data_IF_020216214593
#
_entry.id   IF_020216214593
#
_cell.length_a   1.000
_cell.length_b   1.000
_cell.length_c   1.000
_cell.angle_alpha   90.00
_cell.angle_beta   90.00
_cell.angle_gamma   90.00
#
_symmetry.space_group_name_H-M   'P 1'
#
loop_
_entity.id
_entity.type
_entity.pdbx_description
1 polymer ?
#
# COMPACT_ATOMS: atom_id res chain seq x y z
N UNK A 1 -19.50 1.11 -9.59
CA UNK A 1 -18.15 0.56 -9.21
C UNK A 1 -18.41 -0.28 -7.66
N UNK A 2 -17.94 -1.08 -7.96
CA UNK A 2 -18.14 -2.25 -6.70
C UNK A 2 -17.38 -1.46 -5.76
N UNK A 3 -17.59 -1.42 -4.65
CA UNK A 3 -17.37 -1.12 -3.84
C UNK A 3 -15.76 -1.51 -2.92
N UNK A 4 -14.43 -1.44 -2.69
CA UNK A 4 -13.61 -1.86 -2.56
C UNK A 4 -13.92 -2.53 -0.97
N UNK A 5 -13.40 -3.25 -0.91
CA UNK A 5 -13.51 -4.26 0.40
C UNK A 5 -12.25 -3.59 0.92
N UNK A 6 -12.01 -3.56 2.44
CA UNK A 6 -11.04 -3.31 3.62
C UNK A 6 -11.39 -4.06 4.78
N UNK A 7 -10.06 -4.34 5.32
CA UNK A 7 -10.39 -4.48 6.86
C UNK A 7 -10.42 -3.40 7.55
N UNK A 8 -11.07 -3.73 8.79
CA UNK A 8 -10.92 -2.32 9.62
C UNK A 8 -9.96 -3.24 10.97
N UNK A 9 -9.59 -1.81 11.77
CA UNK A 9 -8.45 -2.25 12.71
C UNK A 9 -9.88 -3.17 13.83
N UNK A 10 -10.54 -3.71 14.12
CA UNK A 10 -11.68 -4.44 14.49
C UNK A 10 -11.47 -5.77 14.09
N UNK A 11 -11.50 -5.85 13.00
CA UNK A 11 -10.60 -7.32 12.25
C UNK A 11 -10.06 -7.91 12.28
N UNK A 12 -8.68 -7.06 12.50
CA UNK A 12 -6.82 -7.46 12.68
C UNK A 12 -7.14 -7.83 14.15
N UNK A 13 -7.66 -7.15 15.11
CA UNK A 13 -7.80 -6.91 16.37
C UNK A 13 -8.16 -8.81 16.96
N UNK A 14 -9.59 -8.75 16.41
CA UNK A 14 -10.24 -9.91 16.45
C UNK A 14 -9.33 -11.46 16.08
N UNK A 15 -9.08 -11.26 14.74
CA UNK A 15 -8.05 -12.43 13.90
C UNK A 15 -6.91 -12.46 15.00
N UNK A 16 -5.98 -11.56 15.88
CA UNK A 16 -4.38 -11.86 16.63
C UNK A 16 -5.39 -12.21 17.96
N UNK A 17 -6.49 -12.13 18.20
CA UNK A 17 -7.32 -12.55 19.56
C UNK A 17 -7.27 -13.82 19.51
N UNK A 18 -8.03 -14.44 18.38
CA UNK A 18 -8.70 -16.22 17.81
C UNK A 18 -7.41 -16.78 17.78
N UNK A 19 -6.26 -16.58 17.51
CA UNK A 19 -4.97 -17.07 17.26
C UNK A 19 -4.21 -17.23 18.28
N UNK A 20 -4.35 -16.08 19.53
CA UNK A 20 -3.67 -16.38 20.88
C UNK A 20 -4.22 -17.62 21.54
N UNK A 21 -5.33 -18.39 21.54
CA UNK A 21 -6.29 -18.93 21.58
C UNK A 21 -6.51 -20.55 21.36
N UNK A 22 -6.02 -20.82 20.34
CA UNK A 22 -5.84 -21.92 19.65
C UNK A 22 -4.27 -22.74 19.87
N UNK A 23 -3.65 -22.20 20.58
CA UNK A 23 -2.28 -22.59 21.00
C UNK A 23 -1.35 -22.89 22.19
N UNK A 24 -1.99 -24.36 22.39
CA UNK A 24 -1.35 -24.56 23.63
C UNK A 24 0.56 -24.78 23.63
N UNK A 25 1.30 -24.10 22.57
CA UNK A 25 2.69 -23.67 22.63
C UNK A 25 2.37 -22.49 22.78
N UNK A 26 4.02 -21.65 23.64
CA UNK A 26 3.69 -20.45 24.31
C UNK A 26 3.12 -19.24 23.24
N UNK A 27 2.87 -18.32 23.16
CA UNK A 27 2.14 -17.53 22.30
C UNK A 27 2.75 -16.96 21.05
N UNK A 28 2.54 -16.84 20.13
CA UNK A 28 3.33 -16.42 19.25
C UNK A 28 4.12 -15.24 19.60
N UNK A 29 4.35 -14.77 20.76
CA UNK A 29 5.52 -13.62 20.93
C UNK A 29 6.24 -12.97 19.42
N UNK A 30 5.29 -12.27 18.53
CA UNK A 30 5.97 -11.54 17.25
C UNK A 30 6.14 -10.20 17.52
N UNK A 31 7.52 -10.49 18.31
CA UNK A 31 7.89 -8.64 18.83
C UNK A 31 8.51 -8.06 17.74
N UNK A 32 7.80 -6.63 17.59
CA UNK A 32 8.07 -5.68 16.77
C UNK A 32 9.15 -4.98 17.62
N UNK A 33 10.91 -5.40 17.24
CA UNK A 33 11.79 -4.71 18.12
C UNK A 33 11.64 -4.58 19.88
N UNK A 34 11.07 -5.45 20.26
CA UNK A 34 11.21 -6.67 21.62
C UNK A 34 10.14 -5.30 22.20
N UNK A 35 8.97 -4.31 21.88
CA UNK A 35 7.98 -4.81 22.36
C UNK A 35 6.57 -5.73 21.78
N UNK A 36 5.76 -5.95 22.75
CA UNK A 36 4.53 -6.69 22.07
C UNK A 36 3.46 -6.02 20.96
N UNK A 37 2.91 -6.86 20.48
CA UNK A 37 1.85 -6.31 18.82
C UNK A 37 0.77 -5.28 19.63
N UNK A 38 0.66 -6.20 20.87
CA UNK A 38 -0.70 -5.67 21.76
C UNK A 38 -0.09 -4.61 22.24
N UNK A 39 0.70 -3.99 22.36
CA UNK A 39 1.14 -2.55 23.41
C UNK A 39 0.67 -1.59 21.72
N UNK A 40 0.94 -1.78 20.70
CA UNK A 40 1.02 -0.79 19.95
C UNK A 40 -1.26 -0.79 18.90
N UNK A 41 -1.70 -1.82 19.23
CA UNK A 41 -3.19 -2.29 19.23
C UNK A 41 -3.66 -1.82 20.43
N UNK A 42 -3.29 -1.78 21.47
CA UNK A 42 -4.04 -1.35 23.09
C UNK A 42 -3.68 0.36 22.91
N UNK A 43 -2.38 0.87 23.03
CA UNK A 43 -2.00 2.47 23.07
C UNK A 43 -3.16 3.37 22.54
N UNK A 44 -3.45 3.34 21.14
CA UNK A 44 -4.40 4.03 20.23
C UNK A 44 -3.94 5.51 20.49
N UNK A 45 -2.82 5.68 20.34
CA UNK A 45 -2.49 6.98 20.93
C UNK A 45 -1.39 7.71 20.07
N UNK A 46 -0.81 6.76 19.27
CA UNK A 46 0.03 7.63 17.97
C UNK A 46 -0.04 6.95 16.41
N UNK A 47 -0.66 7.67 15.70
CA UNK A 47 -1.15 6.93 14.16
C UNK A 47 -0.05 6.32 13.59
N UNK A 48 0.79 7.19 14.22
CA UNK A 48 2.37 6.97 13.17
C UNK A 48 3.50 7.31 14.37
N UNK A 49 4.48 6.27 14.00
CA UNK A 49 5.61 6.31 15.06
C UNK A 49 6.87 5.95 13.75
N UNK A 50 7.57 6.98 13.28
CA UNK A 50 8.80 7.45 12.32
C UNK A 50 10.10 6.06 12.78
N UNK A 51 9.95 5.40 11.67
CA UNK A 51 10.77 4.32 12.10
C UNK A 51 10.33 2.99 13.00
N UNK A 52 9.44 2.99 13.57
CA UNK A 52 9.49 1.76 14.36
C UNK A 52 7.50 1.58 13.50
N UNK A 53 6.51 1.86 13.73
CA UNK A 53 4.98 1.86 13.06
C UNK A 53 4.83 3.05 12.39
N UNK A 54 4.20 2.87 11.05
CA UNK A 54 4.37 3.83 10.16
C UNK A 54 3.10 3.69 9.91
N UNK A 55 1.97 3.70 10.42
CA UNK A 55 0.27 3.72 10.38
C UNK A 55 -0.54 2.93 9.98
N UNK A 56 0.28 1.73 9.06
CA UNK A 56 -0.79 0.83 7.81
C UNK A 56 -1.75 -0.17 8.20
N UNK A 57 -1.99 0.30 9.31
CA UNK A 57 -3.48 -0.48 9.82
C UNK A 57 -4.99 0.30 9.39
N UNK A 58 -4.43 1.67 9.30
CA UNK A 58 -5.53 2.83 8.75
C UNK A 58 -4.92 3.14 7.74
N UNK A 59 -6.63 3.21 6.57
CA UNK A 59 -6.74 3.76 5.81
C UNK A 59 -6.76 5.71 5.89
N UNK A 60 -5.69 6.22 5.23
CA UNK A 60 -5.69 6.82 5.16
C UNK A 60 -6.75 8.06 3.58
N UNK A 61 -7.04 9.47 4.43
CA UNK A 61 -8.23 9.97 3.14
C UNK A 61 -7.09 10.18 1.96
N UNK A 62 -5.82 10.42 1.28
CA UNK A 62 -4.89 10.57 0.13
C UNK A 62 -5.38 9.57 -0.36
N UNK A 63 -5.47 8.20 -0.07
CA UNK A 63 -5.97 6.87 -1.07
C UNK A 63 -6.75 7.19 -1.60
N UNK A 64 -7.80 7.78 -1.63
CA UNK A 64 -9.35 8.11 -1.80
C UNK A 64 -9.32 8.86 -2.85
N UNK A 65 -8.27 10.43 -2.32
CA UNK A 65 -8.04 11.19 -3.53
C UNK A 65 -7.34 11.04 -4.57
N UNK A 66 -6.37 9.78 -4.35
CA UNK A 66 -5.46 9.44 -5.37
C UNK A 66 -6.11 8.40 -6.72
N UNK A 67 -6.99 7.34 -5.61
CA UNK A 67 -8.44 6.98 -6.67
C UNK A 67 -8.87 7.34 -7.44
N UNK A 68 -8.93 8.68 -7.13
CA UNK A 68 -10.08 9.42 -7.50
C UNK A 68 -9.39 10.25 -9.28
N UNK A 69 -8.14 10.42 -8.81
CA UNK A 69 -7.40 10.91 -9.50
C UNK A 69 -6.83 9.73 -10.96
N UNK A 70 -6.81 8.47 -10.13
CA UNK A 70 -5.98 7.62 -10.84
C UNK A 70 -7.20 6.50 -12.33
N UNK A 71 -8.54 6.87 -11.67
CA UNK A 71 -10.01 6.72 -12.00
C UNK A 71 -10.41 7.39 -13.61
N UNK A 72 -9.93 8.65 -13.52
CA UNK A 72 -10.53 9.97 -14.09
C UNK A 72 -9.12 9.92 -15.08
N UNK A 73 -7.77 10.00 -14.73
CA UNK A 73 -6.90 9.67 -15.51
C UNK A 73 -6.10 8.33 -16.48
N UNK A 74 -7.20 7.05 -16.07
CA UNK A 74 -6.75 6.01 -16.88
C UNK A 74 -8.04 5.75 -17.28
N UNK A 75 -8.20 5.77 -18.13
CA UNK A 75 -9.70 4.75 -18.80
C UNK A 75 -9.55 2.73 -18.72
N UNK A 76 -10.64 2.48 -18.21
CA UNK A 76 -10.29 0.71 -18.14
C UNK A 76 -9.50 0.15 -19.19
N UNK A 77 -8.31 -0.89 -18.74
CA UNK A 77 -7.57 -0.99 -19.91
C UNK A 77 -6.48 -0.32 -20.32
N UNK A 78 -6.22 0.52 -19.73
CA UNK A 78 -5.26 1.88 -20.09
C UNK A 78 -4.04 1.34 -19.60
N UNK A 79 -3.82 0.92 -18.79
CA UNK A 79 -2.72 -0.21 -17.93
C UNK A 79 -2.44 -1.60 -17.89
N UNK A 80 -3.41 -1.98 -19.00
CA UNK A 80 -3.07 -3.21 -19.36
C UNK A 80 -1.51 -3.45 -20.05
N UNK A 81 -0.70 -4.61 -19.35
CA UNK A 81 0.22 -4.95 -19.65
C UNK A 81 1.61 -3.94 -19.04
N UNK A 82 1.11 -2.86 -18.09
CA UNK A 82 1.89 -2.16 -17.31
C UNK A 82 1.94 -2.88 -16.09
N UNK A 83 3.11 -1.79 -15.16
CA UNK A 83 3.71 -2.48 -14.26
C UNK A 83 3.53 -1.33 -13.65
N UNK A 84 2.68 -1.22 -12.20
CA UNK A 84 2.72 -0.41 -11.23
C UNK A 84 3.59 -0.96 -9.78
N UNK A 85 3.78 -0.16 -8.88
CA UNK A 85 4.07 -0.04 -7.26
C UNK A 85 3.67 1.00 -6.45
N UNK A 86 2.77 0.33 -6.07
CA UNK A 86 2.48 1.17 -4.25
C UNK A 86 3.33 1.50 -3.50
N UNK A 87 4.02 2.22 -2.69
CA UNK A 87 4.44 2.48 -2.04
C UNK A 87 4.23 3.08 -0.37
N UNK A 88 4.83 2.53 0.55
CA UNK A 88 3.91 2.60 1.49
C UNK A 88 2.35 2.36 1.59
N UNK A 89 2.38 1.08 1.38
CA UNK A 89 0.90 0.90 0.60
C UNK A 89 -0.26 0.15 1.67
N UNK A 90 0.12 -0.03 3.18
CA UNK A 90 -0.92 0.14 3.87
C UNK A 90 -2.00 -0.87 3.31
N UNK A 91 -3.40 -0.63 3.80
CA UNK A 91 -4.53 -1.23 3.16
C UNK A 91 -4.47 -1.33 1.52
N UNK A 92 -3.88 -0.49 0.67
CA UNK A 92 -3.55 -0.75 -0.60
C UNK A 92 -4.72 -0.58 -1.74
N UNK A 93 -5.71 0.31 -1.08
CA UNK A 93 -6.41 0.87 -2.15
C UNK A 93 -7.04 1.33 -3.40
N UNK A 94 -5.49 1.96 -3.74
CA UNK A 94 -4.85 2.71 -4.64
C UNK A 94 -4.47 1.28 -5.75
N UNK A 95 -3.61 0.60 -5.49
CA UNK A 95 -3.20 -0.57 -6.37
C UNK A 95 -4.31 -1.63 -6.08
N UNK A 96 -5.08 -1.94 -5.74
CA UNK A 96 -6.29 -2.92 -5.62
C UNK A 96 -7.02 -2.31 -6.51
N UNK A 97 -7.26 -1.17 -6.46
CA UNK A 97 -7.69 -0.62 -7.56
C UNK A 97 -7.57 -0.50 -9.04
N UNK A 98 -6.28 -0.61 -9.66
CA UNK A 98 -6.02 -0.53 -10.19
C UNK A 98 -6.05 -1.98 -10.97
N UNK A 99 -5.48 -3.25 -9.72
CA UNK A 99 -5.89 -4.39 -10.40
C UNK A 99 -7.64 -4.88 -10.80
N UNK A 100 -8.06 -4.20 -10.25
CA UNK A 100 -9.48 -4.73 -10.59
C UNK A 100 -10.15 -3.34 -12.13
N UNK A 101 -9.52 -2.29 -12.50
CA UNK A 101 -9.65 -1.78 -13.62
C UNK A 101 -8.95 -2.16 -14.94
N UNK A 102 -8.17 -2.72 -14.38
CA UNK A 102 -7.13 -3.12 -15.55
C UNK A 102 -6.57 -4.98 -15.29
N UNK A 103 -7.45 -5.72 -16.29
CA UNK A 103 -7.40 -6.80 -15.83
C UNK A 103 -5.43 -7.77 -16.46
N UNK A 104 -4.80 -6.95 -17.06
CA UNK A 104 -3.56 -7.06 -17.66
C UNK A 104 -2.77 -6.60 -16.63
N UNK A 105 -2.79 -5.29 -15.62
CA UNK A 105 -2.12 -4.66 -15.31
C UNK A 105 -1.17 -5.54 -14.10
N UNK A 106 0.25 -5.60 -13.58
CA UNK A 106 0.92 -5.94 -12.66
C UNK A 106 0.60 -5.10 -11.43
N UNK A 107 0.12 -5.31 -10.50
CA UNK A 107 0.84 -4.44 -9.33
C UNK A 107 1.93 -4.59 -8.00
N UNK A 108 2.62 -4.51 -7.78
CA UNK A 108 3.74 -4.74 -6.62
C UNK A 108 3.30 -3.50 -5.34
N UNK A 109 2.85 -4.37 -4.02
CA UNK A 109 3.10 -3.73 -2.74
C UNK A 109 3.73 -3.73 -2.30
N UNK A 110 4.44 -2.28 -1.81
CA UNK A 110 5.44 -2.22 -0.37
C UNK A 110 4.81 -1.40 0.66
N UNK A 111 5.75 -1.97 2.03
CA UNK A 111 5.37 -1.75 3.02
C UNK A 111 6.75 -1.66 3.82
N UNK A 112 6.59 -0.59 4.99
CA UNK A 112 7.81 -1.05 5.82
C UNK A 112 7.99 -2.47 6.99
N UNK A 113 6.35 -2.56 7.22
CA UNK A 113 5.95 -3.62 7.98
C UNK A 113 5.45 -4.95 7.26
N UNK A 114 6.10 -5.89 7.90
CA UNK A 114 5.90 -7.09 7.04
C UNK A 114 4.59 -7.21 7.90
N UNK A 115 4.10 -7.38 8.80
CA UNK A 115 2.85 -7.35 9.37
C UNK A 115 1.83 -6.77 8.47
N UNK A 116 1.75 -5.51 8.61
CA UNK A 116 0.88 -5.11 7.59
C UNK A 116 0.52 -5.39 6.25
N UNK A 117 1.78 -5.72 5.36
CA UNK A 117 1.73 -6.62 4.37
C UNK A 117 0.68 -7.96 4.72
N UNK A 118 0.64 -8.82 5.65
CA UNK A 118 0.41 -10.02 6.06
C UNK A 118 -1.33 -9.79 6.67
N UNK A 119 -1.66 -9.04 7.57
CA UNK A 119 -2.66 -8.81 8.22
C UNK A 119 -3.09 -7.83 7.36
N UNK A 120 -3.26 -7.12 6.54
CA UNK A 120 -3.71 -6.01 6.09
C UNK A 120 -3.83 -5.98 4.27
N UNK A 121 -2.79 -5.93 4.04
CA UNK A 121 -2.57 -5.61 2.90
C UNK A 121 -3.33 -7.21 1.56
N UNK A 122 -2.36 -8.00 1.79
CA UNK A 122 -2.81 -9.44 1.69
C UNK A 122 -4.25 -9.62 1.52
N UNK A 123 -4.96 -9.82 2.51
CA UNK A 123 -6.53 -9.71 2.87
C UNK A 123 -7.01 -9.31 2.10
N UNK A 124 -6.82 -7.52 1.38
CA UNK A 124 -7.49 -6.70 1.08
C UNK A 124 -7.17 -7.12 -0.46
N UNK A 125 -6.31 -7.48 -0.63
CA UNK A 125 -5.61 -8.13 -2.36
C UNK A 125 -6.81 -9.03 -2.37
N UNK A 126 -6.84 -9.95 -1.89
CA UNK A 126 -7.69 -11.40 -2.15
C UNK A 126 -9.36 -10.99 -2.37
N UNK A 127 -9.65 -10.24 -1.26
CA UNK A 127 -11.00 -10.12 -1.05
C UNK A 127 -11.62 -9.17 -2.14
N UNK A 128 -10.43 -8.42 -2.94
CA UNK A 128 -11.27 -7.57 -4.39
C UNK A 128 -10.32 -8.29 -5.71
N UNK A 129 -9.96 -9.06 -5.73
CA UNK A 129 -9.10 -9.45 -6.75
C UNK A 129 -9.76 -11.16 -7.19
N UNK A 130 -10.36 -11.61 -6.23
CA UNK A 130 -10.64 -13.01 -5.88
C UNK A 130 -12.03 -13.15 -6.42
N UNK A 131 -12.53 -13.57 -7.58
CA UNK A 131 -13.92 -13.85 -7.78
C UNK A 131 -14.71 -14.70 -6.70
N UNK A 132 -15.70 -13.73 -5.96
CA UNK A 132 -16.63 -14.26 -5.20
C UNK A 132 -16.71 -15.83 -5.52
N UNK A 133 -16.58 -16.65 -4.56
CA UNK A 133 -17.35 -18.20 -4.71
C UNK A 133 -18.76 -17.94 -4.93
N UNK A 134 -19.22 -18.58 -6.25
CA UNK A 134 -20.69 -18.68 -6.38
C UNK A 134 -20.92 -19.32 -5.33
N UNK A 135 -21.32 -18.66 -4.00
CA UNK A 135 -22.18 -19.46 -3.11
C UNK A 135 -23.47 -19.84 -2.80
N UNK A 136 -23.32 -21.20 -3.17
CA UNK A 136 -24.41 -21.65 -2.91
C UNK A 136 -25.14 -21.76 -1.57
N UNK A 137 -25.65 -21.25 -1.32
CA UNK A 137 -26.46 -21.03 0.58
C UNK A 137 -26.81 -22.09 0.83
N UNK A 138 -26.84 -23.33 0.03
CA UNK A 138 -27.68 -24.08 -0.03
C UNK A 138 -26.92 -25.70 1.27
N UNK A 139 -25.43 -25.57 1.22
CA UNK A 139 -24.20 -26.58 1.60
C UNK A 139 -23.86 -25.45 3.53
N UNK A 140 -24.66 -26.10 4.29
CA UNK A 140 -24.44 -25.49 5.87
C UNK A 140 -22.61 -25.82 5.78
N UNK A 141 -21.80 -26.15 4.90
CA UNK A 141 -20.42 -27.10 5.30
C UNK A 141 -19.56 -26.01 5.20
N UNK A 142 -19.12 -24.73 6.08
CA UNK A 142 -17.88 -23.67 5.96
C UNK A 142 -16.96 -24.41 6.37
N UNK A 143 -16.55 -25.53 7.14
CA UNK A 143 -15.63 -26.51 7.39
C UNK A 143 -14.88 -26.98 6.06
N UNK A 144 -15.84 -27.29 4.99
CA UNK A 144 -14.94 -28.18 4.20
C UNK A 144 -14.00 -26.89 2.79
N UNK A 145 -14.35 -25.97 3.03
CA UNK A 145 -14.00 -24.75 2.66
C UNK A 145 -12.47 -24.27 2.85
N UNK A 146 -12.44 -24.50 4.18
CA UNK A 146 -11.52 -23.50 4.77
C UNK A 146 -10.11 -24.86 4.71
N UNK A 147 -10.67 -26.25 4.64
CA UNK A 147 -9.19 -27.41 4.51
C UNK A 147 -9.02 -27.43 2.90
N UNK A 148 -9.91 -27.29 2.13
CA UNK A 148 -9.50 -27.14 1.01
C UNK A 148 -8.39 -26.77 0.24
N UNK A 149 -6.96 -27.31 0.30
CA UNK A 149 -5.53 -27.22 -0.14
C UNK A 149 -5.37 -26.43 -1.35
N UNK A 150 -6.34 -26.93 -2.56
CA UNK A 150 -6.39 -26.75 -4.19
C UNK A 150 -6.98 -25.32 -4.09
N UNK A 151 -8.18 -25.09 -3.34
CA UNK A 151 -8.72 -23.49 -3.78
C UNK A 151 -7.89 -22.39 -3.28
N UNK A 152 -7.33 -22.36 -2.28
CA UNK A 152 -6.09 -21.67 -1.65
C UNK A 152 -4.29 -21.75 -2.43
N UNK A 153 -4.41 -22.65 -2.69
CA UNK A 153 -3.03 -22.89 -3.39
C UNK A 153 -3.57 -22.07 -5.02
N UNK A 154 -4.51 -22.41 -5.70
CA UNK A 154 -5.34 -21.80 -6.70
C UNK A 154 -5.17 -20.22 -6.34
N UNK A 155 -5.97 -19.51 -5.35
CA UNK A 155 -5.88 -18.08 -4.99
C UNK A 155 -4.69 -17.40 -5.04
N UNK A 156 -3.68 -18.30 -4.34
CA UNK A 156 -2.46 -17.73 -3.99
C UNK A 156 -1.82 -17.84 -5.39
N UNK A 157 -2.10 -18.66 -6.19
CA UNK A 157 -1.29 -18.50 -8.00
C UNK A 157 -1.98 -17.62 -8.59
N UNK A 158 -3.62 -17.38 -8.21
CA UNK A 158 -4.08 -16.02 -9.10
C UNK A 158 -3.50 -14.80 -8.62
N UNK A 159 -2.96 -14.47 -6.94
CA UNK A 159 -2.24 -13.37 -6.91
C UNK A 159 -1.14 -12.86 -7.06
N UNK A 160 -0.47 -13.90 -6.84
CA UNK A 160 1.41 -14.03 -7.06
C UNK A 160 1.28 -13.53 -8.53
N UNK A 161 0.50 -14.09 -9.78
CA UNK A 161 0.50 -14.04 -10.81
C UNK A 161 0.42 -12.29 -11.25
N UNK A 162 -0.31 -11.89 -10.47
CA UNK A 162 -0.13 -9.81 -10.57
C UNK A 162 0.44 -9.22 -9.37
N UNK A 163 0.77 -9.79 -8.63
CA UNK A 163 1.36 -8.71 -7.63
C UNK A 163 2.37 -9.76 -6.85
N UNK A 164 3.64 -8.88 -5.79
CA UNK A 164 4.43 -9.04 -5.36
C UNK A 164 4.39 -8.40 -3.98
N UNK A 165 5.07 -8.68 -2.82
CA UNK A 165 4.72 -8.48 -1.63
C UNK A 165 5.92 -7.49 -0.95
N UNK A 166 6.53 -6.60 -0.73
CA UNK A 166 7.90 -5.99 -0.78
C UNK A 166 7.98 -5.39 0.83
N UNK A 167 8.30 -6.23 1.83
CA UNK A 167 8.55 -5.27 3.42
C UNK A 167 10.00 -4.62 3.66
N UNK A 168 10.05 -3.62 4.20
CA UNK A 168 11.16 -2.99 4.17
C UNK A 168 11.34 -1.76 3.68
N UNK A 169 12.63 -0.89 5.01
CA UNK A 169 12.94 0.74 4.80
C UNK A 169 12.97 0.66 2.72
N UNK A 170 12.46 1.82 2.44
CA UNK A 170 12.92 1.95 1.11
C UNK A 170 14.48 2.15 0.57
N UNK A 171 15.36 2.46 1.70
CA UNK A 171 16.89 2.25 0.72
C UNK A 171 17.15 0.80 0.61
N UNK A 172 16.30 0.27 1.12
CA UNK A 172 16.47 -1.71 0.74
C UNK A 172 15.89 -1.92 -0.80
N UNK A 173 15.23 -0.83 -0.91
CA UNK A 173 14.09 -1.74 -2.20
C UNK A 173 15.12 -2.18 -3.09
N UNK A 174 16.00 -1.06 -3.69
CA UNK A 174 16.30 -1.08 -4.87
C UNK A 174 16.82 -2.67 -4.44
N UNK A 175 17.58 -2.96 -4.02
CA UNK A 175 18.16 -4.48 -3.63
C UNK A 175 16.97 -5.30 -3.51
N UNK A 176 15.62 -5.22 -3.15
CA UNK A 176 14.64 -6.54 -3.50
C UNK A 176 14.27 -6.39 -4.88
N UNK A 177 13.93 -5.18 -5.58
CA UNK A 177 13.36 -4.67 -7.13
C UNK A 177 14.61 -5.46 -7.86
N UNK A 178 15.54 -5.65 -7.43
CA UNK A 178 16.57 -5.91 -8.52
C UNK A 178 16.57 -5.41 -10.25
N UNK A 179 17.01 -6.54 -11.02
CA UNK A 179 16.75 -6.16 -12.57
C UNK A 179 15.07 -6.19 -13.05
N UNK A 180 14.11 -6.45 -11.57
CA UNK A 180 12.68 -5.98 -11.89
C UNK A 180 12.52 -4.37 -11.71
N UNK A 181 12.95 -3.36 -11.30
CA UNK A 181 12.91 -2.25 -11.02
C UNK A 181 12.65 -1.14 -11.99
N UNK A 182 11.63 -1.85 -12.75
CA UNK A 182 11.40 -0.94 -13.82
C UNK A 182 9.47 -0.68 -13.79
N UNK A 183 8.89 0.47 -13.58
CA UNK A 183 7.78 0.40 -13.33
C UNK A 183 6.81 1.52 -13.73
N UNK A 184 5.83 1.48 -14.98
CA UNK A 184 5.48 2.72 -15.68
C UNK A 184 4.79 3.68 -14.96
N UNK A 185 3.95 2.93 -14.04
CA UNK A 185 3.58 3.88 -12.61
C UNK A 185 3.67 3.59 -11.25
N UNK A 186 4.40 5.06 -10.54
CA UNK A 186 4.30 4.40 -8.77
C UNK A 186 3.37 5.25 -7.75
N UNK A 187 2.37 4.47 -7.31
CA UNK A 187 1.93 5.34 -6.64
C UNK A 187 2.13 5.09 -4.88
N UNK A 188 1.81 6.46 -4.21
CA UNK A 188 2.56 6.47 -2.95
C UNK A 188 1.11 7.48 -2.26
N UNK A 189 0.22 7.33 -0.74
CA UNK A 189 -0.31 8.13 -0.34
C UNK A 189 0.18 8.64 1.05
N UNK A 190 0.44 9.52 1.72
CA UNK A 190 0.57 10.02 2.77
C UNK A 190 1.78 9.91 2.99
N UNK A 191 2.58 9.29 2.58
CA UNK A 191 4.32 8.84 2.49
C UNK A 191 5.60 10.35 3.17
N UNK A 192 4.97 11.50 2.70
CA UNK A 192 5.97 12.52 2.68
C UNK A 192 6.26 13.41 4.42
N UNK A 193 5.29 12.60 5.33
CA UNK A 193 4.79 13.48 6.49
C UNK A 193 6.28 13.66 7.67
N UNK A 194 7.33 13.04 7.26
CA UNK A 194 8.55 13.23 7.72
C UNK A 194 9.87 13.66 6.95
N UNK A 195 10.33 14.62 6.98
CA UNK A 195 11.29 15.08 6.47
C UNK A 195 12.70 14.43 5.88
N UNK A 196 12.73 13.79 6.84
CA UNK A 196 14.37 12.81 7.00
C UNK A 196 13.80 11.43 6.15
N UNK A 197 12.35 11.33 5.76
CA UNK A 197 12.53 10.03 4.88
C UNK A 197 12.25 10.77 3.19
N UNK A 198 12.22 11.64 3.17
CA UNK A 198 11.80 12.26 1.78
C UNK A 198 13.43 11.60 0.95
N UNK A 199 14.57 11.90 1.19
CA UNK A 199 15.66 10.89 0.22
C UNK A 199 15.29 10.04 0.31
N UNK A 200 15.11 9.24 1.02
CA UNK A 200 14.75 7.08 0.84
C UNK A 200 13.64 7.40 0.13
N UNK A 201 12.28 7.97 -0.02
CA UNK A 201 11.55 7.79 -0.40
C UNK A 201 11.76 8.22 -2.30
N UNK A 202 12.25 9.22 -2.19
CA UNK A 202 12.90 10.29 -3.69
C UNK A 202 14.08 9.42 -4.66
N UNK A 203 14.66 8.57 -3.56
CA UNK A 203 15.61 7.55 -4.38
C UNK A 203 15.13 6.25 -4.60
N UNK A 204 13.97 5.87 -4.07
CA UNK A 204 13.19 4.59 -4.25
C UNK A 204 12.39 4.79 -5.60
N UNK A 205 11.86 6.11 -5.36
CA UNK A 205 10.78 6.38 -6.83
C UNK A 205 12.15 6.70 -7.66
N UNK A 206 12.99 7.22 -8.28
CA UNK A 206 13.98 7.11 -9.14
C UNK A 206 14.52 6.11 -9.62
N UNK A 207 14.73 4.95 -8.38
CA UNK A 207 15.36 3.86 -9.12
C UNK A 207 14.53 3.08 -9.43
N UNK A 208 13.12 2.42 -8.68
CA UNK A 208 12.04 1.75 -9.76
C UNK A 208 11.44 2.57 -11.08
N UNK A 209 11.22 3.59 -11.19
CA UNK A 209 10.57 4.48 -12.02
C UNK A 209 11.31 4.18 -13.54
N UNK A 210 9.99 3.78 -14.46
CA UNK A 210 10.83 3.49 -15.80
C UNK A 210 11.55 4.69 -16.44
N UNK A 211 12.25 4.59 -16.98
CA UNK A 211 12.75 5.77 -18.22
C UNK A 211 12.33 5.67 -19.64
N UNK A 212 11.92 6.56 -20.53
CA UNK A 212 12.24 8.14 -20.06
C UNK A 212 10.87 8.25 -19.09
N UNK A 213 9.67 7.53 -19.37
CA UNK A 213 8.35 8.31 -19.29
C UNK A 213 7.12 7.75 -18.04
N UNK A 214 8.12 6.53 -17.42
CA UNK A 214 7.59 6.76 -16.23
C UNK A 214 7.05 7.66 -14.97
N UNK A 215 5.74 7.67 -14.85
CA UNK A 215 4.87 8.20 -13.37
C UNK A 215 4.58 8.18 -12.64
N UNK A 216 4.98 9.09 -10.96
CA UNK A 216 4.89 8.93 -10.04
C UNK A 216 3.69 9.78 -9.54
N UNK A 217 2.97 9.36 -8.47
CA UNK A 217 2.05 9.99 -7.80
C UNK A 217 1.92 10.20 -6.86
N UNK A 218 2.11 11.02 -5.65
CA UNK A 218 2.49 11.25 -4.37
C UNK A 218 1.13 11.89 -3.70
N UNK A 219 0.32 11.53 -3.15
CA UNK A 219 -1.01 12.22 -2.53
C UNK A 219 -0.67 12.30 -1.17
N UNK A 220 -0.88 13.50 -0.56
CA UNK A 220 -0.36 14.01 0.46
C UNK A 220 -1.37 14.97 1.08
N UNK A 221 -1.33 15.61 2.42
CA UNK A 221 -1.76 16.50 3.56
C UNK A 221 -0.75 17.28 2.85
N UNK A 222 -1.18 19.13 2.51
CA UNK A 222 -0.24 20.10 2.52
C UNK A 222 0.42 20.31 3.49
N UNK A 223 0.02 20.32 4.81
CA UNK A 223 0.77 20.67 6.06
C UNK A 223 0.61 19.19 6.91
N UNK A 224 1.36 18.53 7.74
CA UNK A 224 1.08 17.67 8.62
C UNK A 224 0.92 18.22 10.03
N UNK A 225 0.15 18.43 10.59
CA UNK A 225 0.35 19.27 12.13
C UNK A 225 0.89 17.69 12.85
N UNK A 226 2.49 18.89 13.31
CA UNK A 226 3.28 17.73 14.43
C UNK A 226 4.05 16.69 14.13
N UNK A 227 4.41 17.12 12.54
CA UNK A 227 5.08 16.20 12.20
C UNK A 227 6.19 17.33 11.03
N UNK A 228 7.30 17.03 10.54
CA UNK A 228 8.57 17.72 10.02
C UNK A 228 8.01 17.92 8.15
N UNK A 229 7.39 16.90 8.31
CA UNK A 229 6.96 17.06 6.07
C UNK A 229 5.99 17.61 6.06
N UNK A 230 6.01 18.42 4.47
CA UNK A 230 4.85 18.85 4.11
C UNK A 230 5.02 18.52 2.01
N UNK A 231 3.94 18.94 1.60
CA UNK A 231 4.41 18.97 0.19
C UNK A 231 5.32 19.97 -0.37
N UNK A 232 5.21 20.91 0.44
CA UNK A 232 6.35 21.96 0.24
C UNK A 232 8.16 21.48 0.81
N UNK A 233 8.05 20.81 1.62
CA UNK A 233 9.43 20.65 2.01
C UNK A 233 9.76 19.32 1.02
N UNK A 234 9.25 18.23 0.63
CA UNK A 234 8.94 17.43 -0.34
C UNK A 234 9.30 17.99 -2.05
N UNK A 235 8.98 18.94 -1.85
CA UNK A 235 9.17 19.78 -3.75
C UNK A 235 10.59 20.37 -3.90
N UNK A 236 10.99 20.87 -2.16
CA UNK A 236 11.90 21.60 -2.07
C UNK A 236 13.12 20.45 -2.41
N UNK A 237 12.38 19.45 -1.65
CA UNK A 237 13.60 18.16 -1.62
C UNK A 237 14.23 18.04 -3.42
N UNK A 238 12.94 17.51 -4.31
CA UNK A 238 12.71 16.88 -5.48
C UNK A 238 13.56 17.98 -6.31
N UNK A 239 13.11 19.42 -6.05
CA UNK A 239 14.13 20.52 -6.86
C UNK A 239 15.86 20.64 -6.86
N UNK A 240 16.18 20.29 -5.48
CA UNK A 240 17.79 20.21 -4.89
C UNK A 240 18.12 18.96 -5.79
N UNK A 241 17.85 18.10 -6.01
CA UNK A 241 17.97 16.51 -6.04
C UNK A 241 18.23 16.76 -7.45
N UNK A 242 16.79 17.23 -8.43
CA UNK A 242 16.95 17.65 -9.85
C UNK A 242 17.32 16.46 -10.92
N UNK A 243 16.60 14.94 -10.47
CA UNK A 243 16.27 13.92 -11.33
C UNK A 243 15.05 14.09 -11.66
N UNK A 244 14.12 14.30 -11.08
CA UNK A 244 12.55 14.27 -11.31
C UNK A 244 12.12 15.77 -11.08
N UNK A 245 11.30 16.30 -12.41
CA UNK A 245 10.50 17.31 -12.38
C UNK A 245 9.38 16.89 -11.44
N UNK A 246 8.89 17.95 -10.67
CA UNK A 246 7.15 17.45 -10.10
C UNK A 246 6.30 18.62 -10.41
N UNK A 247 5.08 18.61 -10.36
CA UNK A 247 4.07 18.93 -10.91
C UNK A 247 2.65 19.20 -9.77
N UNK A 248 2.15 19.52 -9.76
CA UNK A 248 1.08 19.53 -8.62
C UNK A 248 -0.42 19.63 -9.26
N UNK A 249 -1.04 18.38 -9.58
CA UNK A 249 -1.85 18.13 -10.59
C UNK A 249 -3.02 17.81 -10.06
N UNK A 250 -3.60 17.96 -8.84
CA UNK A 250 -4.91 17.84 -7.76
C UNK A 250 -4.43 18.88 -6.43
N UNK A 251 -5.67 19.15 -6.17
CA UNK A 251 -5.66 20.04 -4.60
C UNK A 251 -7.39 19.43 -4.48
N UNK A 252 -7.65 19.09 -3.10
CA UNK A 252 -8.75 19.06 -2.26
C UNK A 252 -9.01 19.79 -1.61
N UNK A 253 -9.68 20.78 -1.40
CA UNK A 253 -10.56 21.98 -0.07
C UNK A 253 -11.06 20.58 0.96
N UNK A 254 -10.74 20.62 1.95
CA UNK A 254 -11.13 19.86 3.24
C UNK A 254 -10.48 21.12 4.59
N UNK A 255 -10.95 20.31 5.79
CA UNK A 255 -10.55 21.00 6.77
C UNK A 255 -8.74 20.75 7.25
N UNK A 256 -8.07 20.02 6.59
CA UNK A 256 -6.62 20.01 5.65
C UNK A 256 -6.72 19.71 4.65
N UNK A 257 -5.92 20.83 4.27
CA UNK A 257 -5.75 20.91 2.33
C UNK A 257 -4.89 19.13 2.06
N UNK A 258 -5.40 18.80 0.94
CA UNK A 258 -4.79 17.95 0.05
C UNK A 258 -4.48 17.45 -0.98
N UNK A 259 -3.29 17.38 -1.61
CA UNK A 259 -2.73 17.66 -3.14
C UNK A 259 -1.88 16.22 -3.41
N UNK A 260 -1.91 16.22 -4.71
CA UNK A 260 -1.61 15.17 -5.17
C UNK A 260 -0.55 15.93 -6.44
N UNK A 261 0.88 15.18 -6.14
CA UNK A 261 2.05 15.55 -6.41
C UNK A 261 2.25 14.49 -7.85
N UNK A 262 2.74 15.05 -9.02
CA UNK A 262 3.04 14.21 -9.95
C UNK A 262 4.87 14.19 -10.39
N UNK A 263 5.05 13.16 -10.57
CA UNK A 263 6.73 13.27 -10.44
C UNK A 263 7.43 12.81 -12.00
N UNK A 264 7.91 12.98 -12.75
CA UNK A 264 8.10 13.04 -14.22
C UNK A 264 9.97 13.19 -14.07
N UNK A 265 10.46 12.12 -14.86
CA UNK A 265 11.63 12.33 -15.33
C UNK A 265 11.91 13.81 -16.21
N UNK A 266 13.07 14.74 -15.39
CA UNK A 266 13.44 15.63 -16.56
C UNK A 266 13.90 15.33 -17.79
N UNK A 267 13.25 15.73 -18.93
CA UNK A 267 13.80 15.73 -20.16
C UNK A 267 14.70 17.01 -21.21
#
# INVERSE_FOLDING_TARGET
SPALRRRDLSDIKFQLADEDTLSEAAPVRVAVNGRDERDWLRDGGSDVVCGVYEGGFKTWECAFDLIALLDATYAPGMLDGKRVLELGCGSALPGIRQLQRHPQVQVDFQDYNREVLRLVTLPNVLANTTNEPEMDYATEDWHRLTQDTTAQETLTKTVAARSRFLAGDWATLSTALGASGQYDLILTAETIYHEASHAKLHDAICHALRKPDGVAYVAAKTVYFGCTGSTLTFEQHVQAAGQLRLERCHQVESSVRREILKLSWRV
#
